data_IF_573668969354
#
_entry.id   IF_573668969354
#
_cell.length_a   1.000
_cell.length_b   1.000
_cell.length_c   1.000
_cell.angle_alpha   90.00
_cell.angle_beta   90.00
_cell.angle_gamma   90.00
#
_symmetry.space_group_name_H-M   'P 1'
#
loop_
_entity.id
_entity.type
_entity.pdbx_description
1 polymer ?
#
# COMPACT_ATOMS: atom_id res chain seq x y z
N UNK A 1 0.15 -0.77 -21.22
CA UNK A 1 -1.69 -0.43 -21.06
C UNK A 1 -1.07 -1.48 -19.30
N UNK A 2 -1.78 -0.99 -18.41
CA UNK A 2 -1.34 -1.64 -16.68
C UNK A 2 -2.66 -2.21 -16.73
N UNK A 3 -3.73 -2.85 -17.20
CA UNK A 3 -4.76 -3.04 -16.89
C UNK A 3 -5.90 -3.24 -15.75
N UNK A 4 -5.91 -1.58 -15.87
CA UNK A 4 -6.77 -0.82 -14.41
C UNK A 4 -8.43 -1.74 -15.05
N UNK A 5 -8.77 -1.88 -15.82
CA UNK A 5 -9.98 -2.35 -16.36
C UNK A 5 -10.16 -3.68 -15.85
N UNK A 6 -9.34 -4.47 -15.36
CA UNK A 6 -9.43 -5.67 -14.64
C UNK A 6 -8.56 -6.07 -13.27
N UNK A 7 -9.57 -5.61 -12.02
CA UNK A 7 -9.55 -5.27 -10.86
C UNK A 7 -9.64 -6.92 -10.00
N UNK A 8 -9.21 -7.36 -9.04
CA UNK A 8 -9.49 -8.07 -8.43
C UNK A 8 -9.69 -9.48 -9.28
N UNK A 9 -10.63 -10.26 -8.71
CA UNK A 9 -10.83 -11.47 -9.63
C UNK A 9 -11.26 -11.54 -10.93
N UNK A 10 -11.54 -10.52 -11.99
CA UNK A 10 -11.26 -10.24 -13.36
C UNK A 10 -9.70 -10.56 -13.59
N UNK A 11 -9.01 -10.15 -12.28
CA UNK A 11 -7.62 -10.56 -13.51
C UNK A 11 -6.91 -11.99 -12.74
N UNK A 12 -7.35 -12.26 -11.77
CA UNK A 12 -7.21 -14.10 -12.14
C UNK A 12 -7.16 -15.30 -12.86
N UNK A 13 -8.21 -14.26 -13.87
CA UNK A 13 -8.76 -15.51 -15.00
C UNK A 13 -7.57 -15.64 -15.96
N UNK A 14 -6.78 -14.64 -16.14
CA UNK A 14 -5.78 -14.68 -16.97
C UNK A 14 -4.50 -15.47 -16.16
N UNK A 15 -4.16 -16.38 -15.26
CA UNK A 15 -3.28 -16.75 -14.12
C UNK A 15 -3.67 -18.11 -13.88
N UNK A 16 -2.65 -19.09 -13.63
CA UNK A 16 -2.85 -20.72 -13.50
C UNK A 16 -2.68 -20.39 -11.99
N UNK A 17 -3.22 -21.54 -11.24
CA UNK A 17 -2.71 -22.11 -9.87
C UNK A 17 -1.11 -22.02 -9.74
N UNK A 18 -0.52 -22.58 -10.76
CA UNK A 18 1.05 -22.80 -10.47
C UNK A 18 1.71 -21.32 -10.42
N UNK A 19 1.36 -20.72 -11.40
CA UNK A 19 1.66 -19.07 -11.40
C UNK A 19 2.05 -18.37 -10.06
N UNK A 20 0.48 -18.69 -10.26
CA UNK A 20 -0.46 -17.63 -8.40
C UNK A 20 0.91 -18.03 -7.12
N UNK A 21 1.02 -19.74 -7.39
CA UNK A 21 1.87 -19.88 -6.34
C UNK A 21 3.46 -19.55 -6.28
N UNK A 22 3.70 -19.54 -7.50
CA UNK A 22 4.78 -18.96 -7.88
C UNK A 22 5.36 -17.72 -7.29
N UNK A 23 4.25 -16.87 -7.59
CA UNK A 23 4.14 -15.46 -7.07
C UNK A 23 4.02 -15.18 -5.64
N UNK A 24 3.31 -15.93 -4.93
CA UNK A 24 2.99 -15.88 -3.72
C UNK A 24 4.66 -16.41 -2.95
N UNK A 25 5.27 -17.55 -3.19
CA UNK A 25 6.29 -18.15 -2.80
C UNK A 25 7.27 -17.13 -3.11
N UNK A 26 7.49 -16.18 -3.82
CA UNK A 26 8.73 -15.03 -3.88
C UNK A 26 7.98 -13.79 -2.98
N UNK A 27 7.03 -13.53 -2.80
CA UNK A 27 6.32 -12.78 -2.46
C UNK A 27 6.49 -12.62 -0.91
N UNK A 28 7.25 -11.05 -0.29
CA UNK A 28 7.72 -10.99 0.64
C UNK A 28 6.27 -10.71 2.24
N UNK A 29 6.43 -11.75 3.29
CA UNK A 29 5.29 -11.61 4.36
C UNK A 29 5.85 -10.13 4.98
N UNK A 30 4.82 -8.78 5.34
CA UNK A 30 3.62 -8.44 4.66
C UNK A 30 4.85 -7.87 3.27
N UNK A 31 3.23 -7.68 2.39
CA UNK A 31 3.60 -7.77 0.45
C UNK A 31 4.21 -6.02 0.52
N UNK A 32 5.49 -5.95 0.22
CA UNK A 32 6.29 -4.59 0.31
C UNK A 32 6.94 -4.74 -0.94
N UNK A 33 6.62 -3.44 -1.46
CA UNK A 33 7.22 -2.65 -2.83
C UNK A 33 9.09 -3.10 -2.68
N UNK A 34 9.28 -4.46 -3.16
CA UNK A 34 11.09 -4.96 -3.59
C UNK A 34 11.19 -4.99 -4.97
N UNK A 35 11.78 -4.09 -5.34
CA UNK A 35 12.45 -3.40 -6.78
C UNK A 35 13.20 -5.20 -7.18
N UNK A 36 13.63 -6.05 -6.34
CA UNK A 36 14.40 -7.33 -6.84
C UNK A 36 12.67 -8.37 -7.61
N UNK A 37 11.72 -7.90 -6.81
CA UNK A 37 10.67 -8.91 -6.70
C UNK A 37 9.96 -9.48 -8.45
N UNK A 38 9.62 -8.17 -8.54
CA UNK A 38 9.24 -8.34 -10.18
C UNK A 38 10.25 -8.56 -10.81
N UNK A 39 11.45 -8.30 -10.94
CA UNK A 39 12.60 -9.10 -11.73
C UNK A 39 12.66 -10.72 -11.56
N UNK A 40 12.17 -11.03 -10.09
CA UNK A 40 12.63 -12.49 -9.83
C UNK A 40 11.22 -13.25 -10.32
N UNK A 41 10.29 -12.77 -10.50
CA UNK A 41 8.51 -12.93 -10.77
C UNK A 41 8.83 -13.19 -12.32
N UNK A 42 9.53 -12.43 -13.16
CA UNK A 42 9.67 -12.06 -14.18
C UNK A 42 10.62 -13.30 -15.54
N UNK A 43 11.33 -13.63 -14.05
CA UNK A 43 12.71 -14.40 -14.39
C UNK A 43 11.94 -16.38 -14.31
N UNK A 44 10.78 -16.21 -13.03
CA UNK A 44 10.15 -17.58 -13.13
C UNK A 44 9.02 -17.66 -14.02
N UNK A 45 8.34 -16.68 -14.34
CA UNK A 45 6.62 -16.80 -15.40
C UNK A 45 7.29 -15.55 -16.77
N UNK A 46 8.55 -16.52 -17.66
CA UNK A 46 8.72 -15.82 -18.72
C UNK A 46 7.45 -15.73 -19.52
N UNK A 47 6.37 -16.24 -19.23
CA UNK A 47 5.18 -15.78 -20.59
C UNK A 47 4.56 -14.56 -19.99
N UNK A 48 4.45 -14.52 -18.81
CA UNK A 48 4.02 -13.35 -18.09
C UNK A 48 4.99 -11.44 -18.46
N UNK A 49 4.05 -11.09 -18.93
CA UNK A 49 4.22 -9.46 -19.49
C UNK A 49 5.00 -8.75 -17.98
N UNK A 50 5.35 -7.49 -17.42
CA UNK A 50 6.02 -6.80 -16.54
C UNK A 50 4.41 -5.79 -16.60
N UNK A 51 3.99 -5.19 -17.29
CA UNK A 51 2.73 -5.40 -17.26
C UNK A 51 1.40 -6.16 -15.94
N UNK A 52 1.57 -7.45 -16.72
CA UNK A 52 0.51 -8.38 -15.67
C UNK A 52 0.66 -8.80 -14.57
N UNK A 53 2.21 -8.83 -13.89
CA UNK A 53 2.96 -8.72 -13.02
C UNK A 53 2.63 -7.68 -11.74
N UNK A 54 2.42 -6.63 -12.41
CA UNK A 54 2.83 -5.24 -11.51
C UNK A 54 1.10 -5.22 -11.38
N UNK A 55 0.13 -5.59 -12.59
CA UNK A 55 -1.21 -5.30 -12.44
C UNK A 55 -1.69 -6.20 -10.94
N UNK A 56 -1.26 -7.55 -10.97
CA UNK A 56 -1.39 -8.64 -10.19
C UNK A 56 -0.64 -7.66 -8.88
N UNK A 57 0.10 -7.59 -8.67
CA UNK A 57 0.84 -7.11 -7.52
C UNK A 57 -0.33 -5.99 -6.21
N UNK A 58 -0.77 -5.28 -7.29
CA UNK A 58 -1.41 -3.87 -6.98
C UNK A 58 -2.87 -4.11 -6.94
N UNK A 59 -3.57 -5.34 -7.77
CA UNK A 59 -5.16 -5.35 -8.06
C UNK A 59 -5.65 -6.55 -7.23
N UNK A 60 -4.56 -7.23 -6.38
CA UNK A 60 -5.02 -9.11 -5.76
C UNK A 60 -4.31 -8.52 -4.54
N UNK A 61 -3.11 -8.84 -4.88
CA UNK A 61 -2.16 -9.12 -3.31
C UNK A 61 -2.35 -7.65 -2.69
N UNK A 62 -2.16 -6.61 -2.51
CA UNK A 62 -1.75 -5.24 -1.67
C UNK A 62 -3.98 -5.23 -1.15
N UNK A 63 -4.82 -4.89 -2.04
CA UNK A 63 -6.11 -5.43 -1.93
C UNK A 63 -6.47 -6.32 -0.75
N UNK A 64 -6.10 -7.31 -1.12
CA UNK A 64 -6.50 -9.06 -0.18
C UNK A 64 -5.37 -8.41 0.97
N UNK A 65 -4.45 -8.00 1.18
CA UNK A 65 -3.80 -7.81 2.19
C UNK A 65 -4.28 -6.84 2.93
N UNK A 66 -4.62 -6.07 2.70
CA UNK A 66 -5.75 -4.36 3.28
C UNK A 66 -6.81 -4.90 4.31
N UNK A 67 -7.31 -5.55 2.91
CA UNK A 67 -8.98 -6.24 3.36
C UNK A 67 -8.65 -6.76 4.58
N UNK A 68 -7.65 -8.09 4.58
CA UNK A 68 -7.43 -8.79 5.65
C UNK A 68 -7.04 -7.71 6.70
N UNK A 69 -6.25 -7.09 6.81
CA UNK A 69 -5.47 -5.99 7.72
C UNK A 69 -6.99 -5.24 8.29
N UNK A 70 -7.60 -4.58 7.71
CA UNK A 70 -8.75 -4.10 7.85
C UNK A 70 -10.22 -4.89 8.86
N UNK A 71 -10.26 -6.08 8.51
CA UNK A 71 -11.17 -6.83 9.01
C UNK A 71 -10.47 -7.54 10.51
N UNK A 72 -9.11 -7.67 10.89
CA UNK A 72 -8.67 -8.47 12.02
C UNK A 72 -8.27 -7.33 13.11
N UNK A 73 -7.87 -6.11 12.48
CA UNK A 73 -7.76 -4.43 13.25
C UNK A 73 -8.92 -3.30 13.52
N UNK A 74 -9.82 -3.83 13.28
CA UNK A 74 -11.34 -2.78 13.38
C UNK A 74 -11.37 -2.07 14.40
N UNK A 75 -10.32 -2.15 15.41
CA UNK A 75 -10.04 -0.52 16.50
C UNK A 75 -9.22 0.17 15.99
N UNK A 76 -8.03 -0.36 15.13
CA UNK A 76 -6.99 0.45 15.35
C UNK A 76 -6.64 1.46 14.01
N UNK A 77 -8.01 1.38 13.15
CA UNK A 77 -7.86 2.53 12.13
C UNK A 77 -8.02 3.82 12.69
N UNK A 78 -7.29 4.26 13.77
CA UNK A 78 -7.61 5.38 13.84
C UNK A 78 -6.46 6.57 12.80
N UNK A 79 -6.87 6.68 11.18
CA UNK A 79 -5.96 7.01 10.45
C UNK A 79 -5.79 8.65 10.05
N UNK A 80 -5.49 9.18 11.34
CA UNK A 80 -5.64 10.93 10.99
C UNK A 80 -4.16 11.37 11.80
N UNK A 81 -3.49 10.17 12.10
CA UNK A 81 -1.87 10.59 13.05
C UNK A 81 -1.08 11.51 12.03
N UNK A 82 -1.43 12.81 12.04
CA UNK A 82 -0.60 13.71 11.31
C UNK A 82 0.81 13.44 12.00
N UNK A 83 1.69 12.17 11.73
CA UNK A 83 2.55 12.59 12.56
C UNK A 83 3.86 12.90 11.88
N UNK A 84 3.82 14.68 12.15
CA UNK A 84 4.82 15.44 12.06
C UNK A 84 6.12 15.58 12.06
N UNK A 85 6.58 14.80 10.54
CA UNK A 85 8.34 13.71 10.40
C UNK A 85 9.33 15.02 10.81
N UNK A 86 9.45 15.30 12.39
CA UNK A 86 10.00 16.40 12.73
C UNK A 86 11.74 15.82 11.92
N UNK A 87 12.27 16.41 11.08
CA UNK A 87 13.31 16.25 10.07
C UNK A 87 14.55 16.86 11.00
N UNK A 88 15.12 16.17 11.91
CA UNK A 88 16.47 16.44 12.59
C UNK A 88 17.73 17.46 11.79
N UNK A 89 17.51 18.62 11.92
CA UNK A 89 18.44 19.06 12.57
C UNK A 89 19.18 20.93 11.84
N UNK A 90 18.87 21.28 13.50
CA UNK A 90 19.81 22.31 13.32
C UNK A 90 19.11 23.19 15.03
N UNK A 91 20.42 23.67 15.68
CA UNK A 91 20.16 23.88 16.99
C UNK A 91 19.32 25.39 16.73
N UNK A 92 18.70 25.74 17.41
CA UNK A 92 17.70 27.34 17.86
C UNK A 92 16.77 26.85 18.92
N UNK A 93 17.70 27.13 20.62
CA UNK A 93 17.03 27.78 21.85
C UNK A 93 15.77 28.64 21.36
N UNK A 94 14.63 28.38 21.64
CA UNK A 94 13.82 29.18 22.69
C UNK A 94 12.53 28.56 22.92
N UNK A 95 11.89 28.26 24.02
CA UNK A 95 10.67 27.73 24.65
C UNK A 95 9.50 28.80 23.96
N UNK A 96 8.14 28.32 23.03
CA UNK A 96 7.57 28.37 22.72
C UNK A 96 7.07 27.57 22.40
N UNK A 97 5.59 28.03 23.18
CA UNK A 97 3.67 26.75 23.43
C UNK A 97 3.55 26.57 21.84
N UNK A 98 3.03 25.35 21.00
CA UNK A 98 2.51 26.01 20.28
C UNK A 98 0.77 26.59 20.79
N UNK A 99 0.20 27.85 20.41
CA UNK A 99 -0.76 28.34 20.28
C UNK A 99 -1.81 27.34 19.72
N UNK A 100 -2.72 26.44 20.43
CA UNK A 100 -3.85 25.71 19.44
C UNK A 100 -4.97 26.84 18.92
N UNK A 101 -4.83 27.21 17.43
CA UNK A 101 -5.68 27.91 17.19
C UNK A 101 -6.73 27.07 16.71
N UNK A 102 -7.76 27.26 17.39
CA UNK A 102 -9.26 26.62 17.13
C UNK A 102 -9.95 27.82 15.96
N UNK A 103 -10.91 27.52 15.03
CA UNK A 103 -11.74 28.08 14.37
C UNK A 103 -12.86 28.61 15.18
N UNK A 104 -12.96 30.09 15.09
CA UNK A 104 -14.30 30.45 16.33
C UNK A 104 -15.41 30.34 15.22
N UNK A 105 -16.33 29.47 15.37
CA UNK A 105 -17.84 29.08 14.90
C UNK A 105 -18.39 30.49 15.08
N UNK A 106 -18.79 30.91 13.99
CA UNK A 106 -20.13 31.78 13.76
C UNK A 106 -21.31 31.91 13.57
N UNK A 107 -22.02 32.38 15.15
CA UNK A 107 -23.61 32.55 15.22
C UNK A 107 -23.92 33.84 14.46
N UNK A 108 -25.11 33.49 13.66
CA UNK A 108 -25.31 34.47 12.91
C UNK A 108 -27.12 34.85 13.33
N UNK A 109 -27.36 35.88 13.42
CA UNK A 109 -28.64 36.38 13.70
C UNK A 109 -30.06 35.87 13.61
#
# INVERSE_FOLDING_TARGET
>A
MWCFDTMGEGNLQYWTDLELKTVISLMPSPPTLIPSFFDEVKSALPSKTRGKIVSYFYNVTLLQFRENQSRMTPDEIDSDADTQYKVANLEANTSQKPVMLTPKKRRHP
#
